data_IF_263695653118
#
_entry.id   IF_263695653118
#
_cell.length_a   1.000
_cell.length_b   1.000
_cell.length_c   1.000
_cell.angle_alpha   90.00
_cell.angle_beta   90.00
_cell.angle_gamma   90.00
#
_symmetry.space_group_name_H-M   'P 1'
#
loop_
_entity.id
_entity.type
_entity.pdbx_description
1 polymer ?
#
# COMPACT_ATOMS: atom_id res chain seq x y z
N UNK A 1 25.53 1.13 66.88
CA UNK A 1 25.11 1.09 65.26
C UNK A 1 23.07 -0.20 65.53
N UNK A 2 22.62 1.16 65.09
CA UNK A 2 21.18 0.74 64.89
C UNK A 2 20.51 0.69 63.83
N UNK A 3 19.90 -0.75 63.62
CA UNK A 3 19.72 -1.11 62.33
C UNK A 3 18.10 -0.64 62.22
N UNK A 4 18.00 0.15 60.80
CA UNK A 4 16.69 0.65 60.35
C UNK A 4 15.51 -0.82 60.47
N UNK A 5 14.34 -0.91 61.44
CA UNK A 5 13.48 -1.74 61.11
C UNK A 5 12.94 -1.64 59.88
N UNK A 6 12.55 -1.98 58.56
CA UNK A 6 11.65 -1.81 57.65
C UNK A 6 10.26 -2.11 57.93
N UNK A 7 9.52 -1.10 58.12
CA UNK A 7 8.04 -1.14 57.93
C UNK A 7 7.39 -1.97 56.49
N UNK A 8 7.34 -3.00 57.58
CA UNK A 8 6.35 -3.86 56.06
C UNK A 8 4.99 -2.57 55.36
N UNK A 9 5.25 -1.91 53.83
CA UNK A 9 4.60 -1.69 53.37
C UNK A 9 2.94 -2.11 53.15
N UNK A 10 2.28 -2.30 54.37
CA UNK A 10 0.89 -3.12 53.76
C UNK A 10 0.32 -2.66 52.30
N UNK A 11 0.65 -3.47 51.58
CA UNK A 11 0.20 -3.45 49.99
C UNK A 11 -1.50 -3.28 50.50
N UNK A 12 -2.24 -2.87 51.05
CA UNK A 12 -4.28 -2.27 50.84
C UNK A 12 -3.93 -3.00 49.34
N UNK A 13 -4.54 -4.20 49.13
CA UNK A 13 -5.12 -4.75 47.46
C UNK A 13 -6.76 -4.22 47.92
N UNK A 14 -6.49 -2.71 46.86
CA UNK A 14 -7.58 -1.66 47.00
C UNK A 14 -8.71 -3.10 46.08
N UNK A 15 -9.26 -3.97 46.76
CA UNK A 15 -10.53 -4.03 45.82
C UNK A 15 -11.16 -3.24 45.34
N UNK A 16 -11.23 -3.76 43.32
CA UNK A 16 -11.80 -2.25 42.92
C UNK A 16 -13.37 -2.67 43.29
N UNK A 17 -14.02 -1.89 42.96
CA UNK A 17 -15.15 -1.67 43.19
C UNK A 17 -16.42 -2.19 42.28
N UNK A 18 -17.17 -3.10 42.33
CA UNK A 18 -17.76 -3.43 41.35
C UNK A 18 -18.55 -2.31 40.39
N UNK A 19 -18.85 -0.73 41.00
CA UNK A 19 -19.38 0.03 40.48
C UNK A 19 -18.20 0.91 39.64
N UNK A 20 -16.97 0.83 39.74
CA UNK A 20 -15.97 1.23 38.80
C UNK A 20 -15.52 0.48 37.80
N UNK A 21 -15.78 -0.55 37.89
CA UNK A 21 -15.21 -2.02 36.53
C UNK A 21 -16.87 -1.23 35.80
N UNK A 22 -17.75 -0.88 36.36
CA UNK A 22 -19.14 -1.16 35.53
C UNK A 22 -18.87 0.42 34.85
N UNK A 23 -18.69 1.46 35.49
CA UNK A 23 -18.07 3.09 35.03
C UNK A 23 -16.95 2.92 33.92
N UNK A 24 -15.99 1.91 34.35
CA UNK A 24 -14.89 2.42 32.98
C UNK A 24 -15.61 1.35 32.17
N UNK A 25 -16.12 0.15 32.40
CA UNK A 25 -16.87 -0.19 30.82
C UNK A 25 -17.87 0.30 30.01
N UNK A 26 -18.49 0.81 30.72
CA UNK A 26 -19.32 1.73 29.74
C UNK A 26 -18.95 2.86 29.17
N UNK A 27 -17.78 3.75 29.84
CA UNK A 27 -16.98 4.69 28.82
C UNK A 27 -16.72 4.12 27.45
N UNK A 28 -15.68 2.65 28.28
CA UNK A 28 -14.74 2.33 26.57
C UNK A 28 -16.28 1.39 25.77
N UNK A 29 -17.44 1.02 26.16
CA UNK A 29 -18.27 0.67 25.21
C UNK A 29 -19.10 1.73 24.24
N UNK A 30 -19.24 3.09 25.00
CA UNK A 30 -19.79 4.22 24.53
C UNK A 30 -19.06 5.01 23.31
N UNK A 31 -17.51 4.37 23.14
CA UNK A 31 -17.47 4.65 21.54
C UNK A 31 -18.34 4.12 20.80
N UNK A 32 -18.65 5.15 19.71
CA UNK A 32 -19.31 4.35 18.49
C UNK A 32 -18.27 3.68 17.41
N UNK A 33 -19.26 2.47 17.19
CA UNK A 33 -18.48 1.72 16.11
C UNK A 33 -17.43 2.36 14.68
N UNK A 34 -18.34 3.59 14.43
CA UNK A 34 -17.92 4.37 13.36
C UNK A 34 -16.56 5.33 13.25
N UNK A 35 -16.40 5.28 14.23
CA UNK A 35 -15.20 6.19 15.39
C UNK A 35 -14.63 5.28 14.98
N UNK A 36 -14.35 3.57 15.77
CA UNK A 36 -13.35 3.11 15.75
C UNK A 36 -12.96 2.73 14.25
N UNK A 37 -13.86 2.45 13.10
CA UNK A 37 -13.91 2.10 11.66
C UNK A 37 -12.88 3.17 10.93
N UNK A 38 -13.44 4.58 11.07
CA UNK A 38 -12.48 5.75 10.73
C UNK A 38 -10.92 5.96 11.42
N UNK A 39 -11.01 5.25 12.60
CA UNK A 39 -9.70 5.69 13.01
C UNK A 39 -8.39 4.43 12.68
N UNK A 40 -9.31 3.23 12.43
CA UNK A 40 -8.40 1.82 11.79
C UNK A 40 -7.91 1.87 10.42
N UNK A 41 -8.78 3.49 9.66
CA UNK A 41 -8.86 3.37 8.34
C UNK A 41 -7.51 4.32 8.19
N UNK A 42 -7.29 5.27 9.18
CA UNK A 42 -6.32 6.21 9.25
C UNK A 42 -5.45 5.31 9.88
N UNK A 43 -5.33 4.58 10.48
CA UNK A 43 -4.02 3.79 10.80
C UNK A 43 -3.24 2.40 10.12
N UNK A 44 -4.36 2.66 8.86
CA UNK A 44 -4.35 1.82 7.68
C UNK A 44 -3.04 2.99 6.92
N UNK A 45 -3.80 3.97 6.60
CA UNK A 45 -2.58 4.89 5.99
C UNK A 45 -1.03 5.49 6.34
N UNK A 46 -1.12 5.27 7.57
CA UNK A 46 -0.41 5.79 8.58
C UNK A 46 0.92 4.30 7.97
N UNK A 47 0.61 2.72 8.18
CA UNK A 47 1.41 2.31 7.87
C UNK A 47 1.87 1.69 6.66
N UNK A 48 0.67 2.02 5.35
CA UNK A 48 1.15 2.26 4.14
C UNK A 48 2.35 3.16 3.92
N UNK A 49 1.74 4.45 4.45
CA UNK A 49 3.20 5.37 4.07
C UNK A 49 4.10 4.76 4.87
N UNK A 50 4.38 4.24 5.73
CA UNK A 50 5.91 3.99 6.69
C UNK A 50 6.05 2.46 5.96
N UNK A 51 5.35 1.57 5.42
CA UNK A 51 5.78 0.47 4.44
C UNK A 51 6.45 1.60 2.93
N UNK A 52 5.73 2.44 2.35
CA UNK A 52 6.31 3.62 1.25
C UNK A 52 7.65 3.56 1.55
N UNK A 53 7.85 4.03 2.60
CA UNK A 53 8.90 4.83 2.98
C UNK A 53 10.47 4.28 2.71
N UNK A 54 10.00 2.90 3.71
CA UNK A 54 11.41 1.27 3.81
C UNK A 54 11.25 1.06 2.50
N UNK A 55 10.35 1.19 1.41
CA UNK A 55 10.60 0.52 0.42
C UNK A 55 11.49 1.80 -0.71
N UNK A 56 10.97 2.78 -0.31
CA UNK A 56 12.05 3.92 -1.17
C UNK A 56 13.32 4.45 -0.49
N UNK A 57 13.93 4.01 0.64
CA UNK A 57 14.95 4.31 1.09
C UNK A 57 15.54 2.77 0.37
N UNK A 58 15.21 1.28 -0.07
CA UNK A 58 15.75 0.33 -0.18
C UNK A 58 15.85 0.65 -2.02
N UNK A 59 14.54 1.66 -2.73
CA UNK A 59 15.32 1.87 -4.12
C UNK A 59 15.96 2.95 -4.13
N UNK A 60 16.23 3.94 -3.51
CA UNK A 60 17.22 4.69 -3.61
C UNK A 60 18.40 4.08 -3.29
N UNK A 61 18.94 3.01 -2.40
CA UNK A 61 19.77 2.65 -2.09
C UNK A 61 20.53 1.91 -3.80
N UNK A 62 18.99 1.06 -4.59
CA UNK A 62 19.32 0.29 -5.31
C UNK A 62 19.91 1.74 -6.71
N UNK A 63 19.23 2.17 -6.77
CA UNK A 63 19.38 3.51 -7.79
C UNK A 63 20.97 3.85 -7.47
N UNK A 64 21.56 4.64 -6.36
CA UNK A 64 22.63 4.04 -5.35
C UNK A 64 23.93 3.45 -6.03
N UNK A 65 23.74 2.65 -6.23
CA UNK A 65 24.58 1.57 -6.37
C UNK A 65 24.64 0.63 -8.09
N UNK A 66 23.21 0.22 -8.45
CA UNK A 66 23.54 0.18 -9.99
C UNK A 66 23.25 1.87 -10.91
N UNK A 67 23.66 2.57 -10.61
CA UNK A 67 23.71 3.87 -11.75
C UNK A 67 21.95 4.07 -12.26
N UNK A 68 21.04 3.24 -12.13
CA UNK A 68 19.69 2.77 -12.48
C UNK A 68 18.60 2.80 -11.84
N UNK A 69 17.19 2.89 -12.24
CA UNK A 69 16.20 2.81 -11.91
C UNK A 69 15.89 1.11 -12.19
N UNK A 70 14.67 0.46 -11.00
CA UNK A 70 14.35 -1.04 -11.19
C UNK A 70 14.00 -1.13 -12.65
N UNK A 71 14.31 -1.97 -13.43
CA UNK A 71 13.70 -2.46 -15.14
C UNK A 71 12.37 -3.40 -14.46
N UNK A 72 11.36 -2.70 -13.87
CA UNK A 72 10.62 -3.21 -13.88
C UNK A 72 8.85 -3.08 -14.73
N UNK A 73 7.92 -3.97 -14.81
CA UNK A 73 6.38 -4.19 -15.38
C UNK A 73 5.85 -3.17 -14.44
N UNK A 74 4.78 -2.70 -14.76
CA UNK A 74 3.65 -1.99 -14.23
C UNK A 74 2.60 -2.44 -13.11
N UNK A 75 2.38 -3.69 -13.54
CA UNK A 75 1.49 -4.56 -12.65
C UNK A 75 2.05 -5.70 -13.32
N UNK A 76 2.98 -7.17 -12.24
CA UNK A 76 3.35 -8.27 -12.97
C UNK A 76 1.77 -8.90 -12.36
N UNK A 77 1.52 -10.62 -13.17
CA UNK A 77 0.42 -11.11 -12.97
C UNK A 77 0.90 -12.12 -11.88
N UNK A 78 1.69 -11.88 -11.28
CA UNK A 78 2.24 -13.11 -10.24
C UNK A 78 3.31 -12.01 -9.60
N UNK A 79 3.88 -11.62 -8.15
CA UNK A 79 4.25 -10.54 -7.38
C UNK A 79 5.70 -11.08 -7.14
N UNK A 80 5.66 -12.47 -6.60
CA UNK A 80 7.23 -12.78 -6.23
C UNK A 80 7.73 -13.84 -7.13
N UNK A 81 6.92 -14.56 -8.62
CA UNK A 81 7.42 -15.61 -9.30
C UNK A 81 8.14 -15.12 -10.47
N UNK A 82 7.31 -13.71 -10.75
CA UNK A 82 7.68 -12.85 -12.24
C UNK A 82 9.09 -12.38 -11.82
N UNK A 83 9.87 -12.71 -13.23
CA UNK A 83 11.51 -11.77 -13.07
C UNK A 83 11.32 -10.22 -13.14
N UNK A 84 10.27 -9.82 -13.90
CA UNK A 84 10.04 -8.65 -14.15
C UNK A 84 9.42 -8.03 -13.00
N UNK A 85 9.10 -8.61 -12.20
CA UNK A 85 8.13 -8.34 -10.56
C UNK A 85 9.37 -7.06 -10.09
N UNK A 86 8.84 -6.18 -9.91
CA UNK A 86 9.41 -4.61 -9.04
C UNK A 86 9.78 -5.31 -7.36
N UNK A 87 8.83 -6.64 -7.05
CA UNK A 87 9.68 -7.28 -5.86
C UNK A 87 10.85 -8.06 -6.10
N UNK A 88 10.72 -8.91 -7.24
CA UNK A 88 11.47 -10.36 -7.49
C UNK A 88 13.42 -9.09 -8.05
N UNK A 89 12.75 -7.77 -9.16
CA UNK A 89 13.88 -7.33 -9.51
C UNK A 89 14.56 -6.47 -8.04
N UNK A 90 14.01 -6.50 -7.12
CA UNK A 90 14.77 -5.56 -6.16
C UNK A 90 15.68 -7.10 -5.29
N UNK A 91 14.53 -7.83 -5.10
CA UNK A 91 15.36 -9.12 -4.53
C UNK A 91 16.65 -9.77 -5.42
N UNK A 92 16.78 -9.83 -6.35
CA UNK A 92 17.95 -10.80 -7.32
C UNK A 92 19.14 -9.32 -6.95
N UNK A 93 18.74 -7.99 -6.78
CA UNK A 93 19.66 -6.80 -6.14
C UNK A 93 20.42 -7.04 -4.87
N UNK A 94 19.49 -7.87 -4.06
CA UNK A 94 19.88 -7.94 -2.75
C UNK A 94 19.57 -6.69 -1.94
N UNK A 95 18.10 -6.34 -3.12
CA UNK A 95 17.46 -5.42 -1.67
C UNK A 95 16.51 -5.50 -1.46
N UNK A 96 15.98 -6.95 -0.61
CA UNK A 96 15.19 -7.39 -0.73
C UNK A 96 14.44 -6.85 0.52
N UNK A 97 13.06 -6.32 0.98
CA UNK A 97 12.11 -5.67 1.69
C UNK A 97 10.93 -6.95 2.35
N UNK A 98 10.43 -6.91 3.46
CA UNK A 98 9.68 -7.83 3.82
C UNK A 98 8.19 -8.46 2.89
N UNK A 99 8.01 -9.07 2.55
CA UNK A 99 6.74 -9.13 1.67
C UNK A 99 5.62 -8.37 2.07
N UNK A 100 5.22 -8.64 3.20
CA UNK A 100 4.05 -7.56 3.68
C UNK A 100 3.99 -6.27 3.63
N UNK A 101 5.30 -5.77 2.94
CA UNK A 101 5.31 -3.90 2.71
C UNK A 101 4.91 -3.91 1.34
N UNK A 102 5.02 -4.76 0.96
CA UNK A 102 4.44 -4.75 -0.84
C UNK A 102 2.60 -5.27 -0.99
N UNK A 103 2.35 -4.87 0.26
CA UNK A 103 0.65 -4.83 0.45
C UNK A 103 0.31 -4.27 1.28
N UNK A 104 -1.11 -2.91 0.40
CA UNK A 104 -1.24 -1.94 1.62
C UNK A 104 -2.32 -2.52 2.60
N UNK A 105 -2.44 -2.37 3.90
CA UNK A 105 -2.76 -2.52 5.32
C UNK A 105 -4.22 -1.88 5.01
N UNK A 106 -5.41 -1.10 3.85
CA UNK A 106 -6.17 -0.70 3.61
C UNK A 106 -6.80 -1.52 2.09
N UNK A 107 -6.00 -2.41 1.39
CA UNK A 107 -6.09 -3.12 -0.03
C UNK A 107 -7.16 -4.23 0.75
N UNK A 108 -8.54 -4.31 -0.17
CA UNK A 108 -9.35 -5.15 0.09
C UNK A 108 -8.59 -6.79 -0.07
N UNK A 109 -9.31 -7.81 0.62
CA UNK A 109 -8.56 -8.94 0.77
C UNK A 109 -7.75 -9.76 -0.43
N UNK A 110 -8.72 -9.63 -1.48
CA UNK A 110 -8.46 -10.05 -3.03
C UNK A 110 -7.41 -10.12 -3.68
N UNK A 111 -7.03 -8.37 -3.40
CA UNK A 111 -6.11 -7.69 -3.67
C UNK A 111 -4.75 -7.99 -2.81
N UNK A 112 -4.94 -8.03 -1.87
CA UNK A 112 -4.04 -8.38 -0.63
C UNK A 112 -3.58 -9.78 -1.02
N UNK A 113 -3.94 -11.03 -0.99
CA UNK A 113 -3.85 -12.17 -1.18
C UNK A 113 -2.89 -12.36 -2.84
N UNK A 114 -2.67 -11.36 -3.63
CA UNK A 114 -1.73 -11.39 -4.56
C UNK A 114 -0.10 -10.90 -4.48
N UNK A 115 -0.31 -10.57 -3.20
CA UNK A 115 1.01 -10.58 -2.63
C UNK A 115 1.71 -8.75 -3.16
N UNK A 116 0.73 -7.66 -3.88
CA UNK A 116 1.66 -7.11 -4.37
C UNK A 116 0.25 -5.58 -4.43
N UNK A 117 0.59 -4.76 -3.99
CA UNK A 117 -0.99 -3.94 -4.07
C UNK A 117 -0.69 -2.25 -4.74
N UNK A 118 0.68 -2.33 -5.52
CA UNK A 118 1.26 -1.10 -5.85
C UNK A 118 1.22 -1.68 -7.35
N UNK A 119 1.48 -0.50 -7.89
CA UNK A 119 1.59 -0.31 -9.62
C UNK A 119 3.28 0.78 -9.77
N UNK A 120 3.79 -0.41 -10.51
CA UNK A 120 4.86 0.45 -10.89
C UNK A 120 5.24 1.56 -11.80
N UNK A 121 6.11 2.74 -12.31
CA UNK A 121 6.04 3.16 -12.89
C UNK A 121 7.55 2.80 -13.84
N UNK A 122 6.57 1.91 -15.11
CA UNK A 122 7.57 1.67 -15.87
C UNK A 122 8.32 2.42 -17.16
N UNK A 123 7.96 3.67 -17.01
CA UNK A 123 8.92 4.08 -18.09
C UNK A 123 9.97 5.24 -17.06
N UNK A 124 10.31 4.94 -16.12
CA UNK A 124 11.73 5.34 -15.54
C UNK A 124 12.29 4.46 -14.95
N UNK A 125 12.22 2.79 -15.47
CA UNK A 125 12.68 1.82 -15.46
C UNK A 125 13.90 1.75 -16.59
N UNK A 126 15.23 1.75 -15.64
CA UNK A 126 16.42 1.26 -16.56
C UNK A 126 16.74 3.50 -16.87
N UNK A 127 16.00 3.74 -16.16
CA UNK A 127 16.99 5.23 -16.32
C UNK A 127 17.87 5.74 -15.22
N UNK A 128 18.95 6.54 -15.89
CA UNK A 128 20.15 6.69 -14.66
C UNK A 128 19.48 7.90 -13.76
N UNK A 129 18.92 8.93 -14.39
CA UNK A 129 18.08 10.20 -13.55
C UNK A 129 17.22 10.40 -14.18
N UNK A 130 16.53 11.53 -13.36
CA UNK A 130 14.93 11.92 -13.98
C UNK A 130 15.13 13.68 -13.60
N UNK A 131 14.29 14.34 -14.18
CA UNK A 131 14.67 15.41 -14.42
C UNK A 131 14.04 16.43 -13.24
N UNK A 132 12.93 15.64 -12.23
CA UNK A 132 12.68 16.09 -10.80
C UNK A 132 12.33 14.31 -10.44
N UNK A 133 13.16 14.15 -9.24
CA UNK A 133 13.19 13.07 -8.75
C UNK A 133 11.12 12.58 -7.53
N UNK A 134 11.50 14.29 -6.96
CA UNK A 134 10.84 14.18 -5.85
C UNK A 134 8.98 14.47 -6.33
N UNK A 135 9.32 14.41 -7.41
CA UNK A 135 7.72 14.05 -8.40
C UNK A 135 7.54 13.33 -9.35
N UNK A 136 8.18 12.56 -9.35
CA UNK A 136 8.49 11.47 -10.47
C UNK A 136 7.59 10.15 -9.50
N UNK A 137 6.89 10.12 -9.82
CA UNK A 137 6.32 8.63 -8.76
C UNK A 137 6.58 7.38 -9.72
N UNK A 138 6.99 6.78 -8.30
CA UNK A 138 7.44 5.98 -8.61
C UNK A 138 6.49 4.04 -8.58
N UNK A 139 6.21 4.81 -7.47
CA UNK A 139 4.82 3.45 -6.64
C UNK A 139 4.01 4.18 -6.26
N UNK A 140 2.47 3.04 -6.55
CA UNK A 140 0.83 4.36 -6.15
C UNK A 140 0.26 2.82 -5.83
N UNK A 141 -0.65 2.98 -5.38
CA UNK A 141 -1.45 1.73 -4.90
C UNK A 141 -2.71 1.23 -6.40
N UNK A 142 -2.85 0.20 -6.47
CA UNK A 142 -3.31 -0.47 -7.48
C UNK A 142 -4.86 0.34 -7.74
N UNK A 143 -5.54 0.67 -6.61
CA UNK A 143 -6.58 1.36 -6.89
C UNK A 143 -7.01 2.29 -8.26
N UNK A 144 -5.98 3.44 -8.11
CA UNK A 144 -5.52 4.13 -8.91
C UNK A 144 -5.91 3.75 -10.68
N UNK A 145 -5.69 2.67 -10.45
CA UNK A 145 -5.86 2.29 -12.29
C UNK A 145 -7.68 2.28 -12.70
N UNK A 146 -8.33 2.08 -11.83
CA UNK A 146 -9.99 1.99 -11.80
C UNK A 146 -10.96 3.36 -11.39
N UNK A 147 -11.89 4.20 -12.31
CA UNK A 147 -12.24 5.13 -11.71
C UNK A 147 -13.38 4.63 -10.58
N UNK A 148 -13.79 3.26 -10.87
CA UNK A 148 -14.82 2.78 -10.12
C UNK A 148 -14.59 2.30 -8.64
N UNK A 149 -13.37 2.39 -8.65
CA UNK A 149 -12.85 1.82 -7.19
C UNK A 149 -12.26 3.12 -5.91
N UNK A 150 -12.54 3.42 -5.54
CA UNK A 150 -12.34 4.66 -4.37
C UNK A 150 -10.95 4.41 -3.79
N UNK A 151 -10.16 5.39 -3.56
CA UNK A 151 -9.30 5.13 -2.93
C UNK A 151 -8.83 4.24 -1.88
N UNK A 152 -7.58 3.73 -1.23
CA UNK A 152 -7.80 2.62 0.00
C UNK A 152 -8.09 3.44 1.06
N UNK A 153 -7.70 4.74 1.23
CA UNK A 153 -7.79 5.55 2.48
C UNK A 153 -8.07 7.02 1.97
N UNK A 154 -8.96 7.51 3.33
CA UNK A 154 -9.46 8.75 3.48
C UNK A 154 -9.18 9.95 2.69
N UNK A 155 -7.31 10.14 2.70
CA UNK A 155 -6.79 11.37 2.28
C UNK A 155 -6.40 10.49 0.59
N UNK A 156 -6.87 9.86 -0.13
CA UNK A 156 -6.81 9.22 -1.04
C UNK A 156 -5.97 8.18 -0.93
N UNK A 157 -4.04 8.52 -2.16
CA UNK A 157 -3.65 7.92 -2.83
C UNK A 157 -2.28 8.12 -1.88
N UNK A 158 -0.84 7.12 -1.67
CA UNK A 158 -0.01 6.96 -1.16
C UNK A 158 1.20 6.98 -2.47
N UNK A 159 1.97 7.89 -2.71
CA UNK A 159 2.98 7.73 -3.83
C UNK A 159 3.95 8.33 -3.38
N UNK A 160 4.84 6.76 -3.40
CA UNK A 160 6.45 6.77 -3.69
C UNK A 160 6.72 7.29 -4.94
N UNK A 161 7.75 8.74 -4.39
CA UNK A 161 8.74 9.59 -5.26
C UNK A 161 9.95 8.64 -5.84
N UNK A 162 10.38 9.10 -7.28
CA UNK A 162 11.62 8.96 -7.00
C UNK A 162 12.93 9.06 -6.05
N UNK A 163 12.75 9.84 -5.61
CA UNK A 163 13.92 10.16 -4.49
C UNK A 163 13.68 9.52 -3.15
N UNK A 164 12.46 8.42 -3.06
CA UNK A 164 12.15 7.83 -1.87
C UNK A 164 10.82 8.67 -0.89
N UNK A 165 10.73 9.98 -1.18
CA UNK A 165 9.69 10.78 -0.28
C UNK A 165 8.28 9.76 -0.55
N UNK A 166 7.57 10.04 0.46
CA UNK A 166 6.16 9.26 0.17
C UNK A 166 5.49 10.39 0.58
N UNK A 167 4.13 10.91 -0.82
CA UNK A 167 3.07 11.96 -1.09
C UNK A 167 1.71 11.23 -0.65
N UNK A 168 0.80 11.82 0.22
CA UNK A 168 -0.32 11.25 0.23
C UNK A 168 -1.21 12.49 -0.51
N UNK A 169 -2.26 11.92 -1.42
CA UNK A 169 -2.62 12.87 -2.44
C UNK A 169 -4.01 12.23 -2.84
N UNK A 170 -4.91 12.92 -3.13
CA UNK A 170 -6.60 12.44 -3.97
C UNK A 170 -6.76 13.05 -5.02
N UNK A 171 -5.14 13.63 -5.58
CA UNK A 171 -5.44 14.09 -6.92
C UNK A 171 -4.11 12.89 -7.44
N UNK A 172 -4.52 11.86 -8.64
CA UNK A 172 -3.83 11.02 -9.09
C UNK A 172 -2.49 12.04 -10.35
N UNK A 173 -1.74 11.43 -10.70
CA UNK A 173 -0.62 11.72 -11.25
C UNK A 173 -0.70 11.85 -13.03
N UNK A 174 -0.76 13.02 -13.71
CA UNK A 174 -1.47 13.37 -14.76
C UNK A 174 -1.40 12.41 -16.09
N UNK A 175 -0.48 11.44 -15.79
CA UNK A 175 -0.05 10.30 -16.50
C UNK A 175 -1.09 9.12 -16.47
N UNK A 176 -1.52 9.04 -15.16
CA UNK A 176 -2.28 8.01 -14.49
C UNK A 176 -3.64 8.59 -14.84
N UNK A 177 -4.42 10.03 -14.60
CA UNK A 177 -5.49 10.33 -15.12
C UNK A 177 -5.79 10.66 -16.47
N UNK A 178 -4.84 10.43 -17.07
CA UNK A 178 -5.04 10.33 -18.72
C UNK A 178 -5.16 8.78 -19.45
N UNK A 179 -4.29 7.05 -18.15
CA UNK A 179 -4.08 6.22 -18.54
C UNK A 179 -5.70 5.82 -18.35
N UNK A 180 -6.63 6.51 -16.92
CA UNK A 180 -7.97 6.14 -16.53
C UNK A 180 -9.13 6.35 -17.29
N UNK A 181 -8.80 7.27 -18.07
CA UNK A 181 -9.82 8.00 -19.49
C UNK A 181 -9.75 7.13 -20.30
N UNK A 182 -8.33 6.87 -21.05
CA UNK A 182 -8.20 5.85 -22.13
C UNK A 182 -9.06 4.66 -21.76
N UNK A 183 -8.94 4.05 -20.95
CA UNK A 183 -9.54 2.97 -20.32
C UNK A 183 -11.17 2.61 -20.66
N UNK A 184 -11.49 4.10 -20.57
CA UNK A 184 -13.13 4.26 -20.49
C UNK A 184 -13.88 3.59 -22.23
N UNK A 185 -14.03 3.93 -22.99
CA UNK A 185 -14.28 3.12 -24.33
C UNK A 185 -14.47 1.83 -24.55
N UNK A 186 -13.29 1.04 -23.75
CA UNK A 186 -13.46 -0.28 -24.01
C UNK A 186 -14.27 -1.71 -23.09
N UNK A 187 -15.06 -0.51 -22.09
CA UNK A 187 -15.87 -1.19 -21.51
C UNK A 187 -17.04 -1.12 -21.73
N UNK A 188 -17.71 0.19 -22.51
CA UNK A 188 -18.68 -0.09 -22.70
C UNK A 188 -19.43 -0.03 -24.09
N UNK A 189 -18.75 -1.57 -24.95
CA UNK A 189 -18.98 -2.18 -25.84
C UNK A 189 -19.31 -3.41 -25.50
N UNK A 190 -20.53 -3.95 -25.77
CA UNK A 190 -21.02 -5.37 -26.05
C UNK A 190 -19.78 -6.39 -26.14
N UNK A 191 -19.70 -7.69 -25.31
CA UNK A 191 -19.17 -8.12 -24.68
C UNK A 191 -18.70 -9.27 -25.98
N UNK A 192 -19.67 -9.19 -27.17
CA UNK A 192 -19.62 -9.73 -27.91
C UNK A 192 -17.81 -9.49 -29.25
N UNK A 193 -17.66 -8.29 -29.08
CA UNK A 193 -16.73 -8.21 -29.95
C UNK A 193 -15.15 -8.57 -29.22
N UNK A 194 -15.03 -8.61 -28.11
CA UNK A 194 -13.90 -8.84 -27.12
C UNK A 194 -12.41 -9.29 -27.73
N UNK A 195 -12.93 -10.85 -28.58
CA UNK A 195 -12.10 -11.80 -28.71
C UNK A 195 -11.13 -11.41 -29.64
N UNK A 196 -11.53 -10.59 -31.00
CA UNK A 196 -10.89 -10.68 -32.19
C UNK A 196 -10.22 -9.71 -32.21
N UNK A 197 -9.31 -9.15 -31.34
CA UNK A 197 -8.25 -7.70 -31.42
C UNK A 197 -7.35 -8.26 -30.46
N UNK A 198 -7.74 -9.03 -29.52
CA UNK A 198 -6.45 -9.05 -28.49
C UNK A 198 -5.41 -9.87 -28.15
N UNK A 199 -4.21 -9.72 -28.49
CA UNK A 199 -3.09 -10.88 -28.55
C UNK A 199 -3.02 -11.31 -26.99
N UNK A 200 -3.13 -12.67 -27.15
CA UNK A 200 -3.50 -14.06 -26.32
C UNK A 200 -2.92 -13.21 -24.78
N UNK A 201 -2.04 -12.80 -24.48
CA UNK A 201 -1.17 -11.94 -23.69
C UNK A 201 -2.33 -11.06 -22.37
N UNK A 202 -3.44 -10.35 -23.25
CA UNK A 202 -4.12 -9.66 -22.24
C UNK A 202 -5.65 -10.18 -21.83
N UNK A 203 -5.80 -11.88 -22.80
CA UNK A 203 -7.42 -12.19 -22.42
C UNK A 203 -7.33 -12.45 -20.70
N UNK A 204 -6.16 -13.68 -20.25
CA UNK A 204 -6.60 -13.85 -18.79
C UNK A 204 -6.41 -12.71 -17.64
N UNK A 205 -5.94 -11.42 -18.40
CA UNK A 205 -5.96 -10.28 -17.23
C UNK A 205 -7.55 -9.73 -17.14
N UNK A 206 -8.10 -9.78 -17.94
CA UNK A 206 -9.61 -9.29 -17.87
C UNK A 206 -10.54 -10.29 -17.68
N UNK A 207 -10.47 -11.75 -17.58
CA UNK A 207 -11.18 -12.68 -17.54
C UNK A 207 -11.44 -12.80 -15.69
N UNK A 208 -10.36 -12.46 -15.35
CA UNK A 208 -10.61 -12.07 -13.82
C UNK A 208 -11.49 -11.25 -12.95
N UNK A 209 -11.33 -10.05 -13.95
CA UNK A 209 -12.12 -8.49 -13.87
C UNK A 209 -13.72 -9.13 -13.91
N UNK A 210 -14.29 -10.08 -14.61
CA UNK A 210 -15.28 -9.64 -15.39
C UNK A 210 -16.30 -11.26 -14.42
N UNK A 211 -15.48 -11.55 -13.25
CA UNK A 211 -16.83 -12.43 -12.07
C UNK A 211 -17.31 -11.63 -11.42
N UNK A 212 -17.62 -10.66 -11.15
CA UNK A 212 -17.75 -10.05 -10.16
C UNK A 212 -18.59 -8.66 -10.40
#
# INVERSE_FOLDING_TARGET
>A
MKRPTLSRVRRSLLAFSMVEVMAVSAIVTSIPAAQYARARQMAYGVRCVTNLRQIGQMLVMYHMSEGKYPEAVFYPSDAFNDPKSIVRVMEDAGYAVPREMWVCPGAPPELASRGLTFVYNEKFGGRPSLKNPGKAWMLIEVNCVSKSVPPPHPNGYNVLCADGQVITTAQLPADLAQMQQASRPALTAPAAGRLAGLSRRWRGAIAVCSAR
#
